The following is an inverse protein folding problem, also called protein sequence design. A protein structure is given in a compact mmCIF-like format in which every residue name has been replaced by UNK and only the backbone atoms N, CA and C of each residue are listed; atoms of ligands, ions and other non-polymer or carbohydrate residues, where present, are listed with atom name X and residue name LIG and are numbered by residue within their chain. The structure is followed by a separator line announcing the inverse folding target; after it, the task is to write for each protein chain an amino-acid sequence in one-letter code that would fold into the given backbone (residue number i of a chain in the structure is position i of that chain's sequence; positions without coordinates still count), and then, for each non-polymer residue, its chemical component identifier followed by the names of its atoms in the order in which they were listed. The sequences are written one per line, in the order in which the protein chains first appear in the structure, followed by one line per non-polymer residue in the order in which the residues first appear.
data_IF_097688796599
#
_entry.id   IF_097688796599
#
_cell.length_a   1.000
_cell.length_b   1.000
_cell.length_c   1.000
_cell.angle_alpha   90.00
_cell.angle_beta   90.00
_cell.angle_gamma   90.00
#
_symmetry.space_group_name_H-M   'P 1'
#
loop_
_entity.id
_entity.type
_entity.pdbx_description
1 polymer ?
#
# COMPACT_ATOMS: atom_id res chain seq x y z
N UNK A 1 -1.72 -17.38 -92.75
CA UNK A 1 -0.11 -18.07 -92.94
C UNK A 1 0.75 -18.21 -91.61
N UNK A 2 0.75 -18.94 -91.00
CA UNK A 2 1.63 -19.86 -89.85
C UNK A 2 2.21 -19.28 -88.66
N UNK A 3 1.69 -20.15 -87.57
CA UNK A 3 3.11 -20.18 -87.16
C UNK A 3 2.75 -19.32 -85.57
N UNK A 4 2.19 -19.96 -84.05
CA UNK A 4 2.66 -20.82 -83.21
C UNK A 4 3.87 -19.77 -82.34
N UNK A 5 3.74 -19.66 -81.10
CA UNK A 5 4.22 -20.11 -79.63
C UNK A 5 3.63 -19.55 -78.86
N UNK A 6 3.60 -20.50 -77.80
CA UNK A 6 3.54 -20.48 -76.10
C UNK A 6 4.82 -20.00 -75.26
N UNK A 7 4.79 -18.73 -74.38
CA UNK A 7 5.66 -19.02 -73.19
C UNK A 7 5.16 -18.12 -71.64
N UNK A 8 5.02 -19.15 -71.17
CA UNK A 8 5.12 -19.20 -69.40
C UNK A 8 4.70 -17.85 -69.00
N UNK A 9 3.05 -17.59 -68.03
CA UNK A 9 2.99 -16.30 -66.79
C UNK A 9 3.99 -17.52 -65.93
N UNK A 10 4.76 -16.58 -65.67
CA UNK A 10 5.37 -17.07 -64.21
C UNK A 10 5.00 -16.52 -62.82
N UNK A 11 3.77 -17.01 -62.13
CA UNK A 11 3.10 -16.58 -61.34
C UNK A 11 4.24 -16.54 -59.77
N UNK A 12 4.98 -15.49 -59.90
CA UNK A 12 5.42 -14.98 -58.63
C UNK A 12 4.99 -14.47 -57.36
N UNK A 13 4.61 -15.85 -56.90
CA UNK A 13 3.97 -16.04 -55.23
C UNK A 13 5.26 -14.81 -54.56
N UNK A 14 4.57 -13.62 -54.36
CA UNK A 14 5.35 -12.72 -53.20
C UNK A 14 4.68 -13.86 -52.04
N UNK A 15 5.71 -14.41 -51.58
CA UNK A 15 5.69 -14.18 -50.33
C UNK A 15 5.77 -13.12 -49.10
N UNK A 16 4.23 -12.44 -49.14
CA UNK A 16 4.12 -11.26 -47.94
C UNK A 16 4.85 -12.33 -47.16
N UNK A 17 6.08 -12.27 -46.30
CA UNK A 17 6.79 -12.21 -45.44
C UNK A 17 5.59 -11.19 -44.03
N UNK A 18 4.99 -11.82 -44.06
CA UNK A 18 3.91 -11.51 -42.68
C UNK A 18 4.59 -11.30 -41.58
N UNK A 19 5.88 -10.36 -41.31
CA UNK A 19 6.56 -10.02 -40.20
C UNK A 19 5.49 -9.88 -39.22
N UNK A 20 5.07 -10.15 -38.55
CA UNK A 20 4.21 -10.37 -37.53
C UNK A 20 4.69 -9.29 -36.36
N UNK A 21 4.26 -8.03 -37.19
CA UNK A 21 4.15 -6.45 -36.15
C UNK A 21 2.98 -6.72 -35.39
N UNK A 22 3.78 -7.36 -34.18
CA UNK A 22 3.50 -7.17 -32.52
C UNK A 22 2.28 -5.81 -32.28
N UNK A 23 0.79 -6.72 -32.38
CA UNK A 23 -0.12 -5.92 -32.48
C UNK A 23 -0.09 -5.07 -30.56
N UNK A 24 -0.05 -3.49 -31.13
CA UNK A 24 0.37 -2.84 -29.56
C UNK A 24 -0.51 -3.03 -28.30
N UNK A 25 -1.99 -3.47 -28.30
CA UNK A 25 -2.48 -4.03 -27.61
C UNK A 25 -2.17 -5.55 -27.31
N UNK A 26 -1.35 -6.03 -27.57
CA UNK A 26 -0.42 -7.25 -26.93
C UNK A 26 0.77 -7.16 -26.82
N UNK A 27 1.44 -6.16 -27.07
CA UNK A 27 2.84 -5.07 -26.60
C UNK A 27 2.29 -4.43 -25.01
N UNK A 28 1.52 -3.96 -25.17
CA UNK A 28 0.69 -3.19 -23.63
C UNK A 28 0.76 -4.25 -22.69
N UNK A 29 0.06 -5.46 -22.53
CA UNK A 29 -0.94 -6.84 -22.05
C UNK A 29 1.05 -7.12 -21.61
N UNK A 30 1.85 -6.98 -22.27
CA UNK A 30 3.07 -8.29 -22.08
C UNK A 30 3.85 -7.06 -21.37
N UNK A 31 3.85 -5.54 -21.53
CA UNK A 31 4.19 -4.48 -20.01
C UNK A 31 3.44 -4.92 -19.11
N UNK A 32 2.25 -4.96 -19.11
CA UNK A 32 1.60 -5.11 -17.90
C UNK A 32 2.32 -6.38 -16.69
N UNK A 33 1.91 -7.48 -18.03
CA UNK A 33 1.99 -8.26 -17.31
C UNK A 33 4.08 -8.48 -16.60
N UNK A 34 4.68 -8.22 -17.42
CA UNK A 34 5.82 -7.86 -17.26
C UNK A 34 6.19 -6.94 -15.83
N UNK A 35 5.31 -5.92 -15.31
CA UNK A 35 5.35 -4.79 -14.00
C UNK A 35 4.63 -5.51 -13.08
N UNK A 36 3.60 -6.80 -13.03
CA UNK A 36 3.01 -7.54 -12.18
C UNK A 36 4.25 -8.64 -12.20
N UNK A 37 4.58 -9.31 -12.76
CA UNK A 37 5.97 -10.24 -11.93
C UNK A 37 7.29 -9.80 -11.67
N UNK A 38 7.26 -8.21 -11.48
CA UNK A 38 8.20 -7.48 -11.40
C UNK A 38 8.00 -6.63 -9.56
N UNK A 39 6.70 -6.62 -10.08
CA UNK A 39 6.30 -6.18 -8.16
C UNK A 39 6.34 -7.42 -7.24
N UNK A 40 5.85 -8.56 -7.74
CA UNK A 40 5.24 -9.77 -6.90
C UNK A 40 7.03 -9.80 -6.33
N UNK A 41 8.08 -9.96 -7.20
CA UNK A 41 9.38 -10.43 -7.06
C UNK A 41 10.10 -9.06 -6.04
N UNK A 42 9.45 -7.66 -6.20
CA UNK A 42 10.27 -6.74 -5.15
C UNK A 42 9.71 -6.05 -4.40
N UNK A 43 8.24 -6.61 -4.72
CA UNK A 43 7.53 -6.57 -3.12
C UNK A 43 6.90 -7.95 -2.50
N UNK A 44 7.73 -8.41 -2.04
CA UNK A 44 7.51 -10.01 -1.76
C UNK A 44 6.46 -10.70 -0.61
N UNK A 45 6.07 -9.22 0.01
CA UNK A 45 5.58 -9.44 1.14
C UNK A 45 3.95 -8.81 0.55
N UNK A 46 4.35 -8.16 0.09
CA UNK A 46 2.67 -7.26 -1.40
C UNK A 46 2.29 -8.98 -1.81
N UNK A 47 3.26 -9.64 -2.72
CA UNK A 47 3.08 -10.98 -3.63
C UNK A 47 2.39 -12.18 -2.16
N UNK A 48 2.36 -12.21 -1.00
CA UNK A 48 1.78 -12.79 -0.08
C UNK A 48 0.50 -12.37 0.49
N UNK A 49 0.35 -11.44 0.13
CA UNK A 49 -1.12 -10.73 0.64
C UNK A 49 -2.02 -10.93 -0.83
N UNK A 50 -1.53 -11.44 -1.83
CA UNK A 50 -2.27 -11.44 -2.72
C UNK A 50 -2.53 -13.02 -3.15
N UNK A 51 -1.71 -13.81 -2.57
CA UNK A 51 -1.56 -15.22 -2.42
C UNK A 51 -0.23 -15.92 -3.30
N UNK A 52 0.24 -15.09 -3.55
CA UNK A 52 1.77 -15.98 -4.70
C UNK A 52 3.14 -16.47 -3.47
N UNK A 53 2.76 -16.98 -3.21
CA UNK A 53 3.25 -17.65 -2.23
C UNK A 53 5.49 -18.03 -2.87
N UNK A 54 5.48 -17.53 -3.66
CA UNK A 54 6.91 -18.13 -4.39
C UNK A 54 7.72 -17.15 -3.91
N UNK A 55 7.56 -16.14 -3.31
CA UNK A 55 8.80 -15.51 -2.69
C UNK A 55 8.65 -15.15 -1.04
N UNK A 56 7.97 -16.35 -0.63
CA UNK A 56 7.55 -15.77 1.08
C UNK A 56 9.06 -16.21 1.86
N UNK A 57 10.07 -16.62 1.05
CA UNK A 57 11.78 -16.77 1.53
C UNK A 57 11.71 -15.12 1.79
N UNK A 58 11.88 -14.03 0.81
CA UNK A 58 12.40 -13.00 0.59
C UNK A 58 11.16 -11.66 1.44
N UNK A 59 12.63 -10.62 1.71
CA UNK A 59 11.59 -9.54 2.23
C UNK A 59 11.85 -8.28 1.61
N UNK A 60 11.54 -7.16 1.10
CA UNK A 60 11.26 -5.99 -0.04
C UNK A 60 12.64 -5.21 0.67
N UNK A 61 13.80 -5.11 -0.11
CA UNK A 61 14.70 -4.63 0.33
C UNK A 61 14.45 -2.44 0.35
N UNK A 62 14.59 -2.16 2.12
CA UNK A 62 13.98 -1.09 2.00
C UNK A 62 15.55 -0.31 2.31
N UNK A 63 16.27 -1.03 1.35
CA UNK A 63 17.97 0.31 1.61
C UNK A 63 17.33 1.12 0.60
N UNK A 64 18.17 2.32 0.79
CA UNK A 64 18.21 3.58 -0.81
C UNK A 64 18.60 3.30 -1.87
N UNK A 65 19.73 2.11 -1.49
CA UNK A 65 19.74 1.85 -2.85
C UNK A 65 18.64 0.80 -3.95
N UNK A 66 17.84 -0.38 -3.12
CA UNK A 66 17.01 -1.05 -3.52
C UNK A 66 16.08 -0.10 -4.05
N UNK A 67 15.55 1.07 -2.66
CA UNK A 67 14.38 1.97 -3.35
C UNK A 67 15.04 2.67 -4.81
N UNK A 68 15.89 3.59 -4.65
CA UNK A 68 16.54 4.07 -6.07
C UNK A 68 16.48 3.01 -7.25
N UNK A 69 16.51 1.70 -7.30
CA UNK A 69 16.74 0.38 -8.10
C UNK A 69 15.55 0.74 -8.64
N UNK A 70 13.93 0.82 -7.67
CA UNK A 70 13.16 0.65 -8.27
C UNK A 70 12.28 1.74 -9.25
N UNK A 71 12.86 2.91 -8.59
CA UNK A 71 12.47 4.08 -9.28
C UNK A 71 12.99 4.03 -10.94
N UNK A 72 14.30 3.25 -10.94
CA UNK A 72 14.37 3.15 -12.52
C UNK A 72 14.06 2.12 -12.95
N UNK A 73 13.07 1.27 -12.44
CA UNK A 73 12.70 0.43 -13.01
C UNK A 73 11.46 0.88 -13.97
N UNK A 74 10.06 1.87 -12.65
CA UNK A 74 9.02 2.63 -12.85
C UNK A 74 9.84 3.41 -13.83
N UNK A 75 11.09 4.13 -14.02
CA UNK A 75 11.62 5.05 -15.78
C UNK A 75 11.58 4.04 -16.68
N UNK A 76 12.33 3.12 -16.59
CA UNK A 76 12.03 1.91 -17.27
C UNK A 76 10.76 1.26 -18.21
N UNK A 77 10.10 1.35 -17.66
CA UNK A 77 8.29 0.63 -17.53
C UNK A 77 7.68 2.10 -18.21
N UNK A 78 8.24 3.03 -18.07
CA UNK A 78 7.41 4.72 -18.20
C UNK A 78 8.05 4.29 -19.90
N UNK A 79 9.19 4.28 -19.75
CA UNK A 79 9.96 4.31 -21.10
C UNK A 79 9.69 2.99 -22.34
N UNK A 80 9.46 2.06 -21.81
CA UNK A 80 8.68 1.01 -22.21
C UNK A 80 7.58 1.57 -22.91
N UNK A 81 6.47 1.96 -22.32
CA UNK A 81 5.00 2.41 -22.53
C UNK A 81 4.98 2.89 -23.32
N UNK A 82 6.11 4.61 -23.63
CA UNK A 82 5.38 5.79 -24.28
C UNK A 82 6.28 5.13 -25.78
N UNK A 83 6.84 3.74 -26.40
CA UNK A 83 7.05 3.16 -27.45
C UNK A 83 5.77 2.68 -28.25
N UNK A 84 4.63 2.35 -27.17
CA UNK A 84 2.99 1.93 -27.70
C UNK A 84 2.55 2.76 -28.90
N UNK A 85 2.18 2.49 -29.56
CA UNK A 85 1.28 3.70 -30.39
C UNK A 85 -0.21 3.73 -30.33
N UNK A 86 -0.60 4.53 -28.78
CA UNK A 86 -1.85 5.18 -28.85
C UNK A 86 -2.72 4.94 -29.57
N UNK A 87 -2.74 5.27 -30.71
CA UNK A 87 -3.74 5.49 -31.79
C UNK A 87 -4.41 4.13 -32.30
N UNK A 88 -3.22 2.77 -32.17
CA UNK A 88 -3.58 1.44 -32.65
C UNK A 88 -4.25 1.10 -31.25
N UNK A 89 -4.46 1.90 -29.52
CA UNK A 89 -4.96 0.84 -28.99
C UNK A 89 -6.63 0.77 -29.33
N UNK A 90 -7.17 -0.66 -28.79
CA UNK A 90 -8.74 -0.60 -28.41
C UNK A 90 -9.07 0.67 -27.23
N UNK A 91 -10.32 0.39 -27.15
CA UNK A 91 -10.58 1.85 -26.02
C UNK A 91 -10.07 1.31 -24.95
N UNK A 92 -10.40 -0.10 -24.32
CA UNK A 92 -10.09 -0.57 -22.94
C UNK A 92 -8.66 -0.21 -22.81
N UNK A 93 -7.75 -0.80 -23.70
CA UNK A 93 -6.48 -0.21 -23.68
C UNK A 93 -6.01 0.96 -23.57
N UNK A 94 -6.47 1.85 -24.16
CA UNK A 94 -6.70 3.13 -24.23
C UNK A 94 -6.25 4.09 -22.23
N UNK A 95 -7.54 3.34 -22.01
CA UNK A 95 -8.13 3.63 -20.52
C UNK A 95 -6.52 2.94 -19.77
N UNK A 96 -6.63 1.73 -19.99
CA UNK A 96 -5.33 1.14 -19.59
C UNK A 96 -4.03 1.82 -19.67
N UNK A 97 -4.17 1.74 -20.57
CA UNK A 97 -3.01 2.83 -20.67
C UNK A 97 -2.38 4.51 -20.19
N UNK A 98 -3.40 5.25 -20.09
CA UNK A 98 -3.60 6.34 -19.38
C UNK A 98 -3.61 5.83 -17.90
N UNK A 99 -4.15 5.20 -17.32
CA UNK A 99 -4.37 4.80 -16.11
C UNK A 99 -2.84 4.33 -15.05
N UNK A 100 -2.49 2.93 -16.28
CA UNK A 100 -0.87 3.44 -16.22
C UNK A 100 -0.12 4.03 -15.88
N UNK A 101 -0.05 4.68 -17.07
CA UNK A 101 1.08 5.81 -17.12
C UNK A 101 1.26 6.84 -16.42
N UNK A 102 -0.68 7.23 -15.79
CA UNK A 102 -0.36 7.75 -14.50
C UNK A 102 0.26 7.12 -13.70
N UNK A 103 0.15 6.37 -13.36
CA UNK A 103 0.55 5.65 -12.03
C UNK A 103 2.14 5.39 -11.96
N UNK A 104 2.61 5.71 -13.08
CA UNK A 104 4.20 5.34 -13.23
C UNK A 104 4.77 6.84 -12.74
N UNK A 105 4.00 7.73 -13.41
CA UNK A 105 4.39 9.26 -13.12
C UNK A 105 4.30 9.72 -12.35
N UNK A 106 3.23 9.14 -11.68
CA UNK A 106 3.09 9.93 -10.02
C UNK A 106 3.80 9.27 -9.44
N UNK A 107 4.23 7.98 -9.26
CA UNK A 107 5.37 7.21 -8.41
C UNK A 107 6.92 8.11 -8.56
N UNK A 108 7.25 8.61 -9.68
CA UNK A 108 7.88 9.44 -9.93
C UNK A 108 8.24 10.62 -9.56
N UNK A 109 7.33 11.30 -9.73
CA UNK A 109 6.78 12.57 -9.42
C UNK A 109 7.00 12.53 -7.41
N UNK A 110 6.02 11.49 -6.60
CA UNK A 110 6.49 11.22 -5.34
C UNK A 110 7.93 10.95 -4.97
N UNK A 111 9.06 9.95 -5.76
CA UNK A 111 10.10 10.02 -5.40
C UNK A 111 10.95 10.86 -5.21
N UNK A 112 10.71 11.97 -6.05
CA UNK A 112 11.60 13.37 -5.82
C UNK A 112 11.53 13.59 -4.03
N UNK A 113 10.83 13.86 -3.42
CA UNK A 113 10.31 13.96 -1.81
C UNK A 113 11.23 12.85 -1.12
N UNK A 114 12.15 11.62 -1.01
CA UNK A 114 12.05 11.06 -0.38
C UNK A 114 11.80 10.58 0.94
N UNK A 115 10.21 10.33 0.56
CA UNK A 115 9.54 9.78 1.84
C UNK A 115 9.79 8.86 2.51
N UNK A 116 10.53 7.98 1.52
CA UNK A 116 11.85 6.47 2.32
C UNK A 116 12.55 7.03 3.59
N UNK A 117 12.89 8.14 3.78
CA UNK A 117 13.47 8.84 4.67
C UNK A 117 13.07 8.85 6.27
N UNK A 118 11.62 8.93 6.20
CA UNK A 118 10.81 8.82 7.31
C UNK A 118 9.84 7.17 6.99
N UNK A 119 11.01 6.21 6.90
CA UNK A 119 9.97 4.58 7.02
C UNK A 119 8.86 4.18 7.77
N UNK A 120 8.89 5.09 9.09
CA UNK A 120 8.29 4.00 10.24
C UNK A 120 7.46 6.05 11.08
N UNK A 121 6.54 5.20 11.02
CA UNK A 121 5.21 6.12 11.97
C UNK A 121 4.49 4.87 12.47
N UNK A 122 3.09 6.05 13.38
CA UNK A 122 2.17 5.15 14.20
C UNK A 122 1.85 4.60 13.47
N UNK A 123 1.56 4.38 12.21
CA UNK A 123 0.39 3.77 11.31
C UNK A 123 1.17 2.86 10.29
N UNK A 124 2.66 3.33 9.82
CA UNK A 124 3.43 2.12 9.04
C UNK A 124 4.79 2.14 9.21
N UNK A 125 5.81 1.08 8.87
CA UNK A 125 6.58 0.83 9.09
C UNK A 125 6.66 -0.40 9.62
N UNK A 126 8.48 -0.86 9.88
CA UNK A 126 8.81 -2.76 9.78
C UNK A 126 8.00 -3.14 11.40
N UNK A 127 7.43 -2.22 12.21
CA UNK A 127 7.14 -2.65 13.52
C UNK A 127 5.50 -2.89 13.16
N UNK A 128 5.22 -2.89 12.25
CA UNK A 128 3.56 -2.91 11.73
C UNK A 128 3.75 -4.17 10.64
N UNK A 129 4.41 -3.85 9.84
CA UNK A 129 4.51 -4.75 8.99
C UNK A 129 5.10 -5.96 9.34
N UNK A 130 6.19 -6.26 10.04
CA UNK A 130 6.80 -7.71 10.42
C UNK A 130 5.82 -8.37 10.68
N UNK A 131 4.72 -8.06 12.28
CA UNK A 131 4.23 -8.78 12.98
C UNK A 131 3.43 -9.45 11.64
N UNK A 132 2.39 -8.76 10.65
CA UNK A 132 1.46 -9.32 9.49
C UNK A 132 1.71 -10.49 9.14
N UNK A 133 3.36 -11.15 9.18
CA UNK A 133 3.89 -12.07 8.58
C UNK A 133 2.89 -13.09 8.63
N UNK A 134 2.80 -13.20 10.20
CA UNK A 134 2.22 -14.47 11.08
C UNK A 134 0.80 -14.60 10.51
N UNK A 135 -0.01 -13.53 9.98
CA UNK A 135 -1.43 -13.31 9.71
C UNK A 135 -1.35 -13.77 8.08
N UNK A 136 -0.74 -13.30 7.66
CA UNK A 136 -0.83 -13.40 6.07
C UNK A 136 0.13 -14.65 5.06
N UNK A 137 1.20 -15.23 5.84
CA UNK A 137 2.14 -16.56 4.89
C UNK A 137 1.28 -17.06 5.88
N UNK A 138 1.31 -18.34 4.69
CA UNK A 138 1.20 -20.41 4.50
C UNK A 138 2.23 -20.65 5.81
N UNK A 139 1.87 -20.96 7.27
CA UNK A 139 2.21 -21.38 8.21
C UNK A 139 2.04 -22.85 8.89
N UNK A 140 1.49 -23.93 8.01
CA UNK A 140 1.29 -25.11 7.83
C UNK A 140 2.13 -26.09 8.00
N UNK A 141 3.07 -26.25 7.61
CA UNK A 141 4.03 -27.29 7.27
C UNK A 141 5.69 -26.65 7.65
N UNK A 142 6.89 -27.89 7.18
CA UNK A 142 8.03 -27.54 8.24
C UNK A 142 8.48 -26.32 6.50
N UNK A 143 8.60 -26.36 5.68
CA UNK A 143 8.94 -25.96 4.56
C UNK A 143 8.64 -24.05 4.69
N UNK A 144 7.21 -23.99 4.98
CA UNK A 144 6.70 -22.85 4.88
C UNK A 144 6.73 -21.98 6.00
N UNK A 145 7.42 -22.95 7.07
CA UNK A 145 8.31 -22.26 8.27
C UNK A 145 9.27 -22.06 7.65
N UNK A 146 10.28 -22.96 7.39
CA UNK A 146 11.83 -22.25 6.64
C UNK A 146 11.96 -21.15 5.91
N UNK A 147 11.15 -20.92 5.40
CA UNK A 147 10.83 -19.37 4.43
C UNK A 147 10.48 -18.44 5.48
N UNK A 148 9.35 -18.64 6.29
CA UNK A 148 9.24 -17.14 7.45
C UNK A 148 10.61 -17.37 8.15
N UNK A 149 11.11 -18.72 8.51
CA UNK A 149 12.28 -17.92 9.12
C UNK A 149 13.56 -16.70 8.58
N UNK A 150 13.33 -17.44 7.20
CA UNK A 150 14.22 -16.75 6.00
C UNK A 150 13.37 -14.87 6.47
N UNK A 151 12.31 -14.61 6.41
CA UNK A 151 12.20 -13.23 6.65
C UNK A 151 12.37 -12.62 7.82
N UNK A 152 12.09 -14.11 9.03
CA UNK A 152 12.09 -12.93 10.22
C UNK A 152 13.74 -12.65 10.55
N UNK A 153 14.95 -13.21 9.98
CA UNK A 153 16.09 -13.07 9.85
C UNK A 153 16.91 -11.98 8.95
N UNK A 154 15.95 -11.64 8.09
CA UNK A 154 15.99 -10.48 7.61
C UNK A 154 15.69 -8.81 7.74
N UNK A 155 14.80 -8.99 8.18
CA UNK A 155 14.24 -7.92 9.18
C UNK A 155 15.05 -7.49 9.68
N UNK A 156 16.35 -7.54 10.35
CA UNK A 156 17.63 -6.92 11.20
C UNK A 156 18.39 -5.77 10.13
N UNK A 157 18.55 -7.17 9.19
CA UNK A 157 18.82 -5.78 7.93
C UNK A 157 17.61 -4.94 7.04
N UNK A 158 16.29 -4.98 7.36
CA UNK A 158 15.57 -3.75 7.03
C UNK A 158 15.36 -3.12 8.35
N UNK A 159 15.45 -3.21 9.68
CA UNK A 159 15.90 -2.08 10.74
C UNK A 159 16.95 -1.51 10.40
N UNK A 160 18.21 -1.85 10.08
CA UNK A 160 19.55 -1.04 9.80
C UNK A 160 19.18 -0.49 8.58
N UNK A 161 18.95 -0.85 7.61
CA UNK A 161 18.26 0.36 6.70
C UNK A 161 17.53 1.38 6.58
N UNK A 162 16.77 0.72 7.66
CA UNK A 162 15.07 2.28 8.05
C UNK A 162 16.24 3.04 8.80
N UNK A 163 17.11 2.40 9.92
CA UNK A 163 17.60 3.61 10.83
C UNK A 163 18.71 4.63 9.86
N UNK A 164 19.44 3.64 8.80
CA UNK A 164 20.29 4.66 7.91
C UNK A 164 19.41 5.65 7.04
N UNK A 165 18.85 5.08 6.77
CA UNK A 165 17.10 6.27 5.80
C UNK A 165 17.02 7.40 6.78
N UNK A 166 16.42 6.74 7.93
CA UNK A 166 16.59 7.65 8.55
C UNK A 166 17.32 8.73 9.64
N UNK A 167 18.53 8.21 9.53
CA UNK A 167 19.83 9.31 9.58
C UNK A 167 20.06 10.00 8.49
N UNK A 168 19.86 9.92 7.21
CA UNK A 168 19.99 10.45 6.38
C UNK A 168 18.82 11.80 5.80
N UNK A 169 17.61 11.28 6.36
CA UNK A 169 16.37 12.34 6.69
C UNK A 169 16.57 13.25 8.12
N UNK A 170 17.00 13.09 8.82
CA UNK A 170 17.88 14.02 9.92
C UNK A 170 18.70 14.93 9.25
N UNK A 171 19.59 14.78 8.38
CA UNK A 171 20.69 15.58 8.37
C UNK A 171 19.89 16.84 7.24
N UNK A 172 18.87 15.71 6.58
CA UNK A 172 18.15 16.92 5.15
C UNK A 172 16.80 17.77 6.06
N UNK A 173 16.49 17.49 7.17
CA UNK A 173 15.22 17.87 7.94
C UNK A 173 14.28 17.37 7.46
N UNK A 174 14.22 16.32 6.83
CA UNK A 174 13.22 15.52 6.48
C UNK A 174 12.56 14.25 7.45
N UNK A 175 11.82 14.61 8.31
CA UNK A 175 11.60 14.21 9.82
C UNK A 175 10.38 14.13 10.48
N UNK A 176 9.55 12.73 11.04
CA UNK A 176 8.62 12.84 11.47
C UNK A 176 8.45 13.62 12.33
N UNK A 177 6.77 14.41 12.89
CA UNK A 177 6.43 14.55 13.95
C UNK A 177 7.02 13.99 15.05
N UNK A 178 6.95 15.17 16.16
CA UNK A 178 7.71 14.68 17.42
C UNK A 178 6.21 13.84 18.16
N UNK A 179 5.20 14.19 17.82
CA UNK A 179 3.42 12.94 18.43
C UNK A 179 3.30 12.24 17.98
N UNK A 180 4.14 12.39 16.94
CA UNK A 180 3.81 10.38 16.19
C UNK A 180 4.35 9.67 16.80
N UNK A 181 5.92 10.25 16.61
CA UNK A 181 7.02 8.87 17.47
C UNK A 181 6.97 8.88 18.94
N UNK A 182 6.01 9.92 19.33
CA UNK A 182 5.91 9.72 20.57
C UNK A 182 4.49 8.59 20.86
N UNK A 183 4.29 8.12 20.41
CA UNK A 183 2.55 6.99 19.64
C UNK A 183 3.29 5.47 19.00
N UNK A 184 4.48 6.20 18.47
CA UNK A 184 5.26 5.09 17.76
C UNK A 184 5.73 4.07 18.49
N UNK A 185 6.52 4.43 19.56
CA UNK A 185 7.77 4.12 20.55
C UNK A 185 6.79 2.54 21.12
N UNK A 186 5.81 3.45 22.01
CA UNK A 186 5.06 1.88 22.87
C UNK A 186 5.13 0.64 21.81
N UNK A 187 4.64 0.72 20.58
CA UNK A 187 4.24 0.03 19.40
C UNK A 187 5.10 -1.27 19.19
N UNK A 188 6.62 -0.01 19.31
CA UNK A 188 8.05 -0.79 18.96
C UNK A 188 8.43 -1.50 20.18
N UNK A 189 8.03 -0.99 21.64
CA UNK A 189 8.33 -1.94 22.47
C UNK A 189 7.56 -3.29 23.00
N UNK A 190 6.25 -2.85 22.66
CA UNK A 190 5.77 -4.45 22.51
C UNK A 190 6.10 -5.54 21.67
N UNK A 191 7.05 -5.64 20.68
CA UNK A 191 7.37 -6.46 20.13
C UNK A 191 8.20 -6.64 20.72
N UNK A 192 8.80 -6.49 21.81
CA UNK A 192 10.21 -6.80 22.45
C UNK A 192 10.07 -7.64 23.49
N UNK A 193 9.89 -9.07 23.05
CA UNK A 193 9.57 -9.70 24.51
C UNK A 193 10.61 -10.45 25.10
N UNK A 194 10.78 -10.42 26.53
CA UNK A 194 11.65 -11.16 26.92
C UNK A 194 11.36 -12.51 26.96
N UNK A 195 9.93 -13.01 26.81
CA UNK A 195 9.55 -14.38 26.87
C UNK A 195 9.43 -14.66 25.11
N UNK A 196 10.43 -15.52 24.87
CA UNK A 196 10.35 -16.09 23.03
C UNK A 196 8.68 -16.26 22.23
N UNK A 197 9.00 -17.42 23.70
CA UNK A 197 7.24 -17.98 23.52
C UNK A 197 5.96 -17.61 23.66
N UNK A 198 5.63 -15.67 23.87
CA UNK A 198 5.20 -15.19 24.18
C UNK A 198 5.03 -14.29 23.08
N UNK A 199 5.76 -14.21 21.86
CA UNK A 199 5.86 -13.28 21.26
C UNK A 199 4.83 -13.30 20.20
N UNK A 200 4.64 -12.16 19.31
CA UNK A 200 3.67 -12.23 18.42
C UNK A 200 4.29 -12.92 17.32
N UNK A 201 5.29 -13.23 16.95
CA UNK A 201 6.12 -14.01 16.13
C UNK A 201 5.96 -15.22 16.22
N UNK A 202 5.95 -15.75 17.57
CA UNK A 202 5.78 -17.50 18.20
C UNK A 202 4.72 -17.91 17.67
N UNK A 203 3.18 -16.87 17.78
CA UNK A 203 2.18 -17.68 17.93
C UNK A 203 2.19 -18.13 16.34
N UNK A 204 2.61 -17.66 15.43
CA UNK A 204 3.07 -18.76 14.38
C UNK A 204 2.74 -20.19 14.23
N UNK A 205 3.53 -20.85 15.57
CA UNK A 205 3.29 -22.47 15.72
C UNK A 205 1.61 -22.69 16.02
N UNK A 206 0.60 -21.74 15.99
CA UNK A 206 -0.54 -22.42 16.28
C UNK A 206 -1.22 -22.71 15.05
N UNK A 207 -0.42 -22.38 13.29
CA UNK A 207 -1.00 -22.55 12.34
C UNK A 207 -0.45 -23.62 11.24
N UNK A 208 0.65 -24.35 12.48
CA UNK A 208 1.18 -25.48 11.85
C UNK A 208 0.72 -26.48 12.23
N UNK A 209 -0.19 -26.99 11.72
CA UNK A 209 -1.22 -28.17 11.39
C UNK A 209 -0.66 -29.65 10.96
N UNK A 210 0.30 -29.30 10.09
CA UNK A 210 1.28 -30.62 9.25
C UNK A 210 2.35 -30.77 10.11
N UNK A 211 2.62 -30.30 11.03
CA UNK A 211 4.28 -30.40 11.73
C UNK A 211 3.76 -31.83 12.52
N UNK A 212 4.74 -32.70 12.67
CA UNK A 212 5.25 -33.91 13.70
C UNK A 212 5.76 -33.72 14.70
N UNK A 213 5.61 -34.21 16.03
CA UNK A 213 5.91 -33.84 17.34
C UNK A 213 7.38 -33.23 17.12
N UNK A 214 8.38 -34.08 16.57
CA UNK A 214 9.52 -33.61 16.47
C UNK A 214 9.87 -32.55 15.44
N UNK A 215 9.14 -32.28 14.40
CA UNK A 215 8.78 -30.81 13.15
C UNK A 215 8.75 -29.94 14.67
N UNK A 216 7.48 -30.09 15.41
CA UNK A 216 6.99 -29.11 16.04
C UNK A 216 8.30 -28.36 17.38
N UNK A 217 8.81 -29.18 17.88
CA UNK A 217 9.97 -29.29 18.60
C UNK A 217 11.23 -28.44 18.42
N UNK A 218 11.52 -28.77 16.72
CA UNK A 218 12.68 -28.40 16.13
C UNK A 218 11.94 -26.91 16.32
N UNK A 219 11.25 -26.47 15.35
CA UNK A 219 10.86 -25.52 14.74
C UNK A 219 10.35 -24.28 16.16
N UNK A 220 9.66 -24.43 16.90
CA UNK A 220 9.37 -23.88 18.10
C UNK A 220 10.96 -23.46 18.85
N UNK A 221 12.15 -24.27 19.00
CA UNK A 221 13.19 -23.79 19.45
C UNK A 221 13.87 -23.04 18.63
N UNK A 222 14.28 -23.07 16.98
CA UNK A 222 14.56 -22.41 16.19
C UNK A 222 13.52 -20.62 16.06
N UNK A 223 12.32 -20.98 16.16
CA UNK A 223 11.60 -19.58 16.41
C UNK A 223 12.10 -18.94 17.24
N UNK A 224 12.19 -19.61 18.78
CA UNK A 224 12.69 -18.97 19.63
C UNK A 224 14.02 -18.09 19.94
N UNK A 225 14.85 -18.63 19.39
CA UNK A 225 16.29 -18.58 19.04
C UNK A 225 16.11 -16.90 18.08
N UNK A 226 15.68 -17.99 17.17
CA UNK A 226 15.72 -16.29 15.88
C UNK A 226 14.74 -14.90 16.46
N UNK A 227 13.89 -15.16 17.17
CA UNK A 227 12.77 -14.11 18.39
C UNK A 227 13.47 -13.38 19.46
N UNK A 228 14.61 -14.16 19.96
CA UNK A 228 16.14 -13.78 21.20
C UNK A 228 16.85 -13.71 20.34
N UNK A 229 17.62 -13.62 19.34
CA UNK A 229 19.04 -13.23 18.74
C UNK A 229 18.75 -12.21 17.45
N UNK A 230 17.88 -12.30 16.90
CA UNK A 230 17.10 -11.76 15.55
C UNK A 230 16.93 -10.07 15.86
N UNK A 231 15.30 -10.56 16.11
CA UNK A 231 14.14 -9.68 16.26
C UNK A 231 14.40 -8.54 17.45
N UNK A 232 14.61 -9.60 18.76
CA UNK A 232 14.42 -8.36 19.92
C UNK A 232 15.38 -7.64 19.69
N UNK A 233 17.22 -8.05 19.25
CA UNK A 233 17.81 -7.30 19.40
C UNK A 233 17.66 -5.91 18.28
N UNK A 234 17.34 -6.80 16.90
CA UNK A 234 16.75 -5.60 16.12
C UNK A 234 15.75 -4.31 16.27
N UNK A 235 14.36 -5.10 17.28
CA UNK A 235 13.78 -3.86 17.61
C UNK A 235 14.22 -2.79 18.47
N UNK A 236 14.98 -3.26 19.50
CA UNK A 236 15.58 -2.75 20.42
C UNK A 236 16.49 -1.58 19.44
N UNK A 237 17.40 -2.10 18.94
CA UNK A 237 18.21 -0.90 18.15
C UNK A 237 17.08 -0.05 17.85
N UNK A 238 16.17 -0.33 16.79
CA UNK A 238 14.94 0.80 16.66
C UNK A 238 14.70 1.52 17.49
N UNK A 239 14.15 1.13 18.61
CA UNK A 239 13.61 1.94 19.92
C UNK A 239 14.36 2.92 19.96
N UNK A 240 15.68 2.26 20.60
CA UNK A 240 16.98 3.42 20.80
C UNK A 240 17.22 4.58 20.73
N UNK A 241 17.40 3.68 19.16
CA UNK A 241 17.88 5.31 18.02
C UNK A 241 16.48 5.78 18.01
N UNK A 242 15.57 5.28 17.91
CA UNK A 242 14.21 6.19 17.57
C UNK A 242 13.98 7.41 19.28
N UNK A 243 14.27 6.84 19.80
CA UNK A 243 13.91 7.19 21.78
C UNK A 243 15.20 8.40 22.13
N UNK A 244 16.32 7.76 21.71
CA UNK A 244 17.43 8.91 22.31
C UNK A 244 18.28 9.82 20.53
N UNK A 245 17.89 9.68 19.46
CA UNK A 245 18.42 10.12 18.56
C UNK A 245 17.56 10.97 17.68
N UNK A 246 16.74 10.50 17.31
CA UNK A 246 15.20 10.69 16.16
C UNK A 246 14.37 11.46 16.27
N UNK A 247 13.62 11.55 17.79
CA UNK A 247 12.84 11.95 18.96
C UNK A 247 13.31 13.02 18.79
N UNK A 248 14.48 13.55 19.36
CA UNK A 248 14.92 15.06 19.82
C UNK A 248 14.72 16.27 18.96
N UNK A 249 15.17 15.63 17.45
CA UNK A 249 15.53 16.13 16.38
C UNK A 249 13.62 16.25 15.45
N UNK A 250 13.05 15.35 15.89
CA UNK A 250 11.43 15.86 15.41
C UNK A 250 10.61 16.80 15.33
N UNK A 251 10.17 17.10 14.22
CA UNK A 251 9.38 18.73 13.83
C UNK A 251 8.24 18.60 14.84
N UNK A 252 8.04 19.91 15.60
CA UNK A 252 6.70 20.21 16.07
C UNK A 252 5.02 20.45 15.22
N UNK A 253 5.33 20.90 14.03
CA UNK A 253 4.34 21.10 13.14
C UNK A 253 3.50 19.65 12.76
N UNK A 254 2.00 19.92 12.66
CA UNK A 254 1.68 18.69 12.11
C UNK A 254 1.87 18.53 10.73
N UNK A 255 2.10 19.38 9.92
CA UNK A 255 1.39 19.65 8.73
C UNK A 255 2.55 19.15 7.62
N UNK A 256 2.52 18.69 6.66
CA UNK A 256 3.33 18.53 5.43
C UNK A 256 4.06 19.71 5.01
N UNK A 257 3.67 20.62 5.29
CA UNK A 257 3.89 21.77 4.94
C UNK A 257 5.02 22.51 5.35
N UNK A 258 5.50 21.64 6.84
CA UNK A 258 6.75 22.20 7.80
C UNK A 258 7.80 21.12 7.04
N UNK A 259 7.93 20.07 5.90
CA UNK A 259 8.95 19.66 5.33
C UNK A 259 9.98 20.59 4.22
N UNK A 260 10.96 19.95 3.97
CA UNK A 260 11.44 20.62 2.53
C UNK A 260 10.17 20.28 1.65
N UNK A 261 10.20 21.45 0.61
CA UNK A 261 9.12 21.15 -0.64
C UNK A 261 7.79 21.22 -0.12
N UNK A 262 7.41 21.29 1.35
CA UNK A 262 6.08 21.77 1.70
C UNK A 262 4.53 21.51 1.18
N UNK A 263 4.78 22.79 0.18
CA UNK A 263 3.70 23.14 -0.38
C UNK A 263 3.58 22.42 -1.88
N UNK A 264 4.80 21.95 -2.57
CA UNK A 264 4.50 21.33 -3.44
C UNK A 264 4.06 19.85 -2.87
N UNK A 265 4.72 19.17 -1.85
CA UNK A 265 4.36 17.61 -1.58
C UNK A 265 2.58 17.60 -1.06
N UNK A 266 2.48 19.13 -0.61
CA UNK A 266 0.81 19.33 -0.25
C UNK A 266 0.07 19.22 -1.49
N UNK A 267 0.28 19.85 -2.73
CA UNK A 267 -0.13 19.99 -3.97
C UNK A 267 0.08 18.87 -4.02
N UNK A 268 0.84 18.16 -4.74
CA UNK A 268 0.81 16.78 -5.92
C UNK A 268 -0.14 15.94 -4.61
N UNK A 269 -0.40 15.74 -3.49
CA UNK A 269 -1.60 14.93 -2.16
C UNK A 269 -2.69 15.50 -2.47
N UNK A 270 -3.06 16.76 -2.93
CA UNK A 270 -4.30 17.27 -3.54
C UNK A 270 -4.64 16.50 -4.74
N UNK A 271 -3.53 16.48 -6.04
CA UNK A 271 -3.85 16.57 -7.08
C UNK A 271 -4.05 14.37 -7.23
N UNK A 272 -3.42 13.92 -6.37
CA UNK A 272 -3.15 12.71 -6.27
C UNK A 272 -4.83 12.14 -6.00
N UNK A 273 -5.21 12.39 -4.62
CA UNK A 273 -6.49 12.80 -3.59
C UNK A 273 -7.68 12.47 -4.54
N UNK A 274 -7.22 13.72 -5.08
CA UNK A 274 -8.73 14.57 -5.86
C UNK A 274 -8.57 13.89 -7.25
N UNK A 275 -7.71 13.55 -8.20
CA UNK A 275 -7.57 13.49 -9.78
C UNK A 275 -7.75 14.84 -10.46
N UNK A 276 -7.76 15.99 -9.87
CA UNK A 276 -8.25 17.05 -10.15
C UNK A 276 -7.09 17.76 -10.03
N UNK A 277 -6.39 19.07 -10.76
CA UNK A 277 -5.71 20.07 -11.20
C UNK A 277 -6.21 21.29 -9.95
N UNK A 278 -6.00 20.56 -8.81
CA UNK A 278 -7.04 21.79 -7.63
C UNK A 278 -6.01 22.03 -6.78
N UNK A 279 -5.43 23.43 -6.19
CA UNK A 279 -4.64 23.64 -5.34
C UNK A 279 -5.49 23.86 -3.70
N UNK A 280 -4.79 23.45 -2.84
CA UNK A 280 -5.30 23.73 -1.39
C UNK A 280 -6.03 24.97 -0.75
N UNK A 281 -5.95 25.71 -1.75
CA UNK A 281 -7.23 27.14 -1.57
C UNK A 281 -8.24 26.27 -1.69
N UNK A 282 -8.39 25.94 -3.48
CA UNK A 282 -9.55 25.98 -3.65
C UNK A 282 -10.52 24.15 -3.18
N UNK A 283 -9.56 23.68 -2.61
CA UNK A 283 -10.22 22.57 -1.48
C UNK A 283 -10.77 23.44 -0.24
N UNK A 284 -10.07 24.08 0.45
CA UNK A 284 -10.34 24.43 1.74
C UNK A 284 -11.94 25.66 1.70
N UNK A 285 -11.80 26.82 0.32
CA UNK A 285 -12.71 27.30 0.58
C UNK A 285 -14.07 26.54 -0.19
N UNK A 286 -13.70 25.07 -0.82
CA UNK A 286 -15.35 24.36 -1.04
C UNK A 286 -15.54 23.84 0.58
N UNK A 287 -14.65 23.22 1.23
CA UNK A 287 -14.74 22.64 2.54
C UNK A 287 -15.44 23.58 3.38
N UNK A 288 -15.55 24.74 3.39
CA UNK A 288 -16.07 26.06 4.09
C UNK A 288 -17.30 26.20 3.63
N UNK A 289 -17.31 26.35 2.20
CA UNK A 289 -18.89 26.38 1.77
C UNK A 289 -20.34 25.38 1.97
N UNK A 290 -19.09 23.95 1.61
CA UNK A 290 -19.66 22.88 2.12
C UNK A 290 -20.53 22.75 3.52
N UNK A 291 -19.89 23.21 4.56
CA UNK A 291 -19.98 23.14 5.79
C UNK A 291 -20.74 24.06 6.34
N UNK A 292 -20.83 25.38 5.78
CA UNK A 292 -21.95 25.83 5.76
C UNK A 292 -23.21 25.77 5.37
N UNK A 293 -23.36 25.14 4.11
CA UNK A 293 -24.72 24.35 3.36
C UNK A 293 -24.87 23.51 4.04
N UNK A 294 -24.20 22.32 4.89
CA UNK A 294 -24.30 21.03 5.14
C UNK A 294 -25.51 21.72 6.71
N UNK A 295 -24.48 22.64 7.36
CA UNK A 295 -25.15 23.34 8.47
C UNK A 295 -26.37 24.08 8.84
N UNK A 296 -26.39 24.53 7.85
CA UNK A 296 -28.06 25.45 6.78
C UNK A 296 -28.93 24.50 6.91
N UNK A 297 -28.69 22.69 6.42
CA UNK A 297 -29.58 21.91 6.11
C UNK A 297 -30.03 21.08 7.32
N UNK A 298 -28.97 20.79 8.34
CA UNK A 298 -29.14 20.35 9.42
C UNK A 298 -29.76 21.08 10.24
N UNK A 299 -29.75 22.91 10.47
CA UNK A 299 -30.58 23.25 11.37
C UNK A 299 -32.18 23.02 10.86
N UNK A 300 -32.19 23.22 9.20
CA UNK A 300 -33.72 22.99 8.62
C UNK A 300 -34.64 21.35 9.31
N UNK A 301 -33.27 20.90 9.42
CA UNK A 301 -34.22 19.68 9.52
C UNK A 301 -34.40 19.45 11.60
N UNK A 302 -33.55 19.99 12.13
CA UNK A 302 -34.16 20.00 13.90
C UNK A 302 -34.96 20.74 13.82
N UNK A 303 -34.70 22.38 12.88
CA UNK A 303 -36.18 22.99 13.89
C UNK A 303 -37.71 22.17 12.60
N UNK A 304 -37.62 21.13 11.86
CA UNK A 304 -38.82 20.60 11.42
C UNK A 304 -39.51 19.80 12.53
N UNK A 305 -38.50 19.36 13.17
CA UNK A 305 -38.94 18.36 14.22
C UNK A 305 -39.27 18.55 15.85
N UNK A 306 -38.91 20.32 15.75
CA UNK A 306 -38.93 20.98 17.18
C UNK A 306 -38.10 21.01 17.89
N UNK A 307 -36.74 20.87 17.71
CA UNK A 307 -35.67 20.62 18.45
C UNK A 307 -34.95 22.39 18.79
N UNK A 308 -35.46 22.49 19.96
CA UNK A 308 -34.42 23.99 20.27
C UNK A 308 -32.86 23.47 20.21
N UNK A 309 -32.23 24.42 20.48
CA UNK A 309 -30.91 24.32 20.41
C UNK A 309 -29.90 24.14 19.29
N UNK A 310 -28.13 24.63 19.33
CA UNK A 310 -27.50 23.78 18.28
C UNK A 310 -27.73 22.84 17.94
N UNK A 311 -26.94 22.19 16.36
CA UNK A 311 -26.72 21.40 15.93
C UNK A 311 -25.85 20.65 16.76
N UNK A 312 -25.02 20.66 17.70
CA UNK A 312 -24.30 20.21 18.51
C UNK A 312 -24.97 19.62 19.35
N UNK A 313 -25.72 20.26 19.68
CA UNK A 313 -26.98 19.79 20.85
C UNK A 313 -27.72 19.00 20.03
N UNK A 314 -27.96 19.22 19.16
CA UNK A 314 -29.23 18.08 18.47
C UNK A 314 -28.26 16.87 18.13
N UNK A 315 -27.19 16.46 18.07
CA UNK A 315 -26.29 15.41 17.43
C UNK A 315 -26.26 14.89 19.07
N UNK A 316 -25.78 15.75 20.17
CA UNK A 316 -25.94 15.02 21.16
C UNK A 316 -27.11 14.12 21.58
N UNK A 317 -28.47 15.05 21.63
CA UNK A 317 -29.78 14.19 22.20
C UNK A 317 -30.02 13.40 21.38
N UNK A 318 -29.45 13.06 19.92
CA UNK A 318 -29.70 11.51 18.86
C UNK A 318 -28.51 10.70 19.44
N UNK A 319 -27.66 10.59 20.04
CA UNK A 319 -26.42 9.87 20.23
C UNK A 319 -27.11 9.72 21.56
N UNK A 320 -27.59 9.91 22.82
CA UNK A 320 -28.08 9.58 23.78
C UNK A 320 -30.07 9.14 24.13
N UNK A 321 -30.23 9.22 22.41
CA UNK A 321 -31.90 8.88 22.66
C UNK A 321 -31.79 7.34 22.44
N UNK A 322 -32.28 6.50 23.58
CA UNK A 322 -32.54 5.07 23.01
C UNK A 322 -33.27 4.46 22.08
N UNK A 323 -34.14 5.25 21.56
CA UNK A 323 -34.85 4.84 20.16
C UNK A 323 -33.92 4.79 19.25
N UNK A 324 -32.51 5.20 18.97
CA UNK A 324 -32.21 5.53 18.49
C UNK A 324 -30.90 4.56 17.84
N UNK A 325 -31.09 3.40 18.83
CA UNK A 325 -30.17 2.11 18.95
C UNK A 325 -31.11 0.97 19.21
N UNK A 326 -30.58 -0.01 18.40
CA UNK A 326 -31.08 -1.30 18.54
C UNK A 326 -30.62 -1.82 20.24
N UNK A 327 -31.29 -2.41 20.52
CA UNK A 327 -30.94 -3.45 22.13
C UNK A 327 -30.61 -4.61 21.41
N UNK A 328 -30.19 -5.84 20.65
CA UNK A 328 -30.09 -6.83 20.07
C UNK A 328 -29.85 -6.52 18.65
N UNK A 329 -28.73 -7.52 18.77
CA UNK A 329 -27.85 -8.06 17.52
C UNK A 329 -28.16 -8.23 16.56
N UNK A 330 -29.43 -9.13 16.43
CA UNK A 330 -30.52 -9.58 15.35
C UNK A 330 -31.10 -8.58 14.97
N UNK A 331 -31.79 -7.52 15.31
CA UNK A 331 -32.32 -6.48 15.50
C UNK A 331 -31.73 -5.62 14.38
N UNK A 332 -30.24 -5.25 15.07
CA UNK A 332 -29.21 -4.46 14.24
C UNK A 332 -29.24 -4.66 12.61
N UNK A 333 -29.13 -6.04 13.08
CA UNK A 333 -28.26 -6.76 11.36
C UNK A 333 -29.93 -6.58 10.39
N UNK A 334 -31.17 -6.86 10.98
CA UNK A 334 -32.34 -7.03 10.17
C UNK A 334 -32.58 -5.68 9.73
N UNK A 335 -31.87 -4.98 10.51
CA UNK A 335 -31.95 -2.93 10.28
C UNK A 335 -30.83 -3.16 9.27
N UNK A 336 -29.87 -3.07 9.35
CA UNK A 336 -29.20 -3.18 7.80
C UNK A 336 -29.86 -3.95 6.88
N UNK A 337 -29.85 -4.72 6.99
CA UNK A 337 -30.50 -5.68 5.76
C UNK A 337 -31.89 -5.36 5.24
N UNK A 338 -32.89 -4.64 5.83
CA UNK A 338 -33.66 -4.06 5.46
C UNK A 338 -33.43 -2.63 4.55
N UNK A 339 -32.21 -1.79 5.08
CA UNK A 339 -32.23 -0.90 4.46
C UNK A 339 -31.65 -1.10 2.78
N UNK A 340 -30.72 -2.17 2.91
CA UNK A 340 -29.76 -2.43 1.81
C UNK A 340 -30.90 -3.19 0.77
N UNK A 341 -32.28 -4.07 0.97
CA UNK A 341 -33.26 -4.48 0.48
C UNK A 341 -34.01 -3.21 -0.27
N UNK A 342 -34.00 -1.96 0.63
CA UNK A 342 -34.42 -0.94 0.21
C UNK A 342 -34.13 -0.36 -0.61
N UNK A 343 -32.90 -0.22 -0.72
CA UNK A 343 -31.76 0.35 -1.77
C UNK A 343 -31.92 -0.31 -3.11
N UNK A 344 -31.76 -1.16 -3.10
CA UNK A 344 -31.98 -2.09 -3.82
C UNK A 344 -33.41 -2.31 -4.69
N UNK A 345 -34.40 -2.28 -4.23
CA UNK A 345 -35.54 -1.67 -4.87
C UNK A 345 -35.78 -0.56 -5.55
N UNK A 346 -34.79 0.70 -4.85
CA UNK A 346 -35.05 1.48 -5.41
C UNK A 346 -34.41 2.08 -6.61
N UNK A 347 -32.67 1.29 -6.71
CA UNK A 347 -32.19 1.11 -8.16
C UNK A 347 -32.75 0.46 -9.28
N UNK A 348 -33.53 -0.93 -8.97
CA UNK A 348 -34.46 -1.89 -9.95
C UNK A 348 -35.36 -0.71 -10.68
N UNK A 349 -36.19 0.44 -10.17
CA UNK A 349 -37.20 1.35 -10.26
C UNK A 349 -36.41 2.55 -10.99
#
# INVERSE_FOLDING_TARGET
MKFIILILATLSIMSIEQQVIADDNDNLQEIFSEYVEYGKRNYPEGATYDGDHRYDDKVTDNSEAGILARDDSTRNFLAKLTKINYDALSGDNRINYDLFKRSLEESLEFSRFKDYLMPIGQQNGIHLGAPQLVQFQPLSNAEEFNKYFARLRAIGTSVDNDIANMKKGMSLGIVMPSFIMEQTLPQMESIINKNPGESIFFSAMEKGKDLTPEQRESISNELKEIISQDINPAFQRLHDFVKNEYLPVCRQEAGVWSLPDGSDRYNLLVKYFTTLDLTFNDVHQTGLSEVARIEKEMNRIKDSIGFNGSVQEFNEFIKKDPKMFYTDKEDLMNGFRDILGKTDRARAS
#
